data_IF_592160514105
#
_entry.id   IF_592160514105
#
_cell.length_a   1.000
_cell.length_b   1.000
_cell.length_c   1.000
_cell.angle_alpha   90.00
_cell.angle_beta   90.00
_cell.angle_gamma   90.00
#
_symmetry.space_group_name_H-M   'P 1'
#
loop_
_entity.id
_entity.type
_entity.pdbx_description
1 polymer ?
#
# COMPACT_ATOMS: atom_id res chain seq x y z
N UNK A 1 -1.81 29.03 7.85
CA UNK A 1 -1.26 27.36 7.85
C UNK A 1 -0.77 27.47 6.30
N UNK A 2 0.36 26.70 6.11
CA UNK A 2 1.13 26.67 4.65
C UNK A 2 1.09 25.03 4.47
N UNK A 3 1.29 24.81 3.13
CA UNK A 3 1.19 24.14 2.39
C UNK A 3 2.64 23.16 2.35
N UNK A 4 2.54 22.10 2.06
CA UNK A 4 3.99 21.15 2.14
C UNK A 4 4.48 21.03 1.14
N UNK A 5 6.00 21.19 1.23
CA UNK A 5 7.00 20.76 -0.08
C UNK A 5 6.61 20.07 -0.73
N UNK A 6 6.97 19.37 -1.67
CA UNK A 6 7.78 18.21 -2.89
C UNK A 6 8.90 18.09 -2.31
N UNK A 7 9.46 17.72 -1.59
CA UNK A 7 10.42 17.26 -0.92
C UNK A 7 11.37 16.65 -1.39
N UNK A 8 10.65 15.39 -1.69
CA UNK A 8 11.70 14.18 -2.29
C UNK A 8 11.15 14.63 -4.02
N UNK A 9 10.78 15.32 -4.70
CA UNK A 9 10.90 16.01 -6.27
C UNK A 9 12.34 16.07 -6.61
N UNK A 10 12.81 15.63 -8.19
CA UNK A 10 14.14 15.44 -8.60
C UNK A 10 14.42 14.55 -8.15
N UNK A 11 14.33 13.72 -6.93
CA UNK A 11 15.14 12.51 -6.35
C UNK A 11 14.64 11.10 -6.88
N UNK A 12 13.59 11.08 -6.33
CA UNK A 12 12.46 10.25 -6.05
C UNK A 12 11.36 10.14 -7.27
N UNK A 13 11.22 11.14 -7.61
CA UNK A 13 10.41 11.35 -8.98
C UNK A 13 11.08 12.66 -9.57
N UNK A 14 10.65 12.56 -11.16
CA UNK A 14 10.77 14.05 -11.81
C UNK A 14 10.39 15.03 -11.22
N UNK A 15 11.17 16.41 -10.72
CA UNK A 15 10.57 17.52 -10.39
C UNK A 15 9.85 18.67 -12.00
N UNK A 16 10.45 17.76 -13.34
CA UNK A 16 9.81 19.13 -13.88
C UNK A 16 8.43 18.04 -14.21
N UNK A 17 7.49 19.24 -14.15
CA UNK A 17 5.87 18.58 -14.57
C UNK A 17 5.47 17.87 -16.20
N UNK A 18 6.40 18.91 -16.78
CA UNK A 18 6.27 18.03 -18.28
C UNK A 18 6.75 16.57 -18.22
N UNK A 19 7.74 15.56 -17.58
CA UNK A 19 8.36 14.81 -17.78
C UNK A 19 7.60 14.20 -16.55
N UNK A 20 6.99 14.53 -15.40
CA UNK A 20 6.25 13.70 -14.74
C UNK A 20 4.97 13.43 -15.25
N UNK A 21 4.37 14.67 -16.27
CA UNK A 21 3.21 14.06 -16.52
C UNK A 21 3.10 13.27 -17.45
N UNK A 22 3.77 13.20 -18.25
CA UNK A 22 4.55 11.89 -19.66
C UNK A 22 4.95 10.70 -19.01
N UNK A 23 5.24 10.94 -18.05
CA UNK A 23 5.84 9.32 -17.29
C UNK A 23 4.25 8.66 -16.50
N UNK A 24 3.26 9.49 -15.80
CA UNK A 24 2.16 8.65 -15.68
C UNK A 24 1.49 8.65 -16.40
N UNK A 25 0.86 9.47 -17.92
CA UNK A 25 0.51 9.47 -18.16
C UNK A 25 0.61 7.83 -19.10
N UNK A 26 2.14 7.78 -19.31
CA UNK A 26 2.32 6.54 -20.15
C UNK A 26 2.04 5.64 -19.33
N UNK A 27 2.65 5.32 -18.13
CA UNK A 27 2.55 3.88 -17.17
C UNK A 27 0.74 4.11 -17.12
N UNK A 28 -0.13 4.54 -16.99
CA UNK A 28 -1.33 4.74 -16.75
C UNK A 28 -1.98 3.94 -18.67
N UNK A 29 -1.80 4.41 -19.58
CA UNK A 29 -1.72 3.70 -20.81
C UNK A 29 -1.18 2.39 -20.98
N UNK A 30 -0.14 2.19 -20.24
CA UNK A 30 0.15 0.71 -20.97
C UNK A 30 -0.52 -0.14 -19.10
N UNK A 31 -1.42 -0.18 -18.96
CA UNK A 31 -2.05 -0.93 -17.99
C UNK A 31 -3.32 -1.01 -19.01
N UNK A 32 -3.72 -2.26 -19.13
CA UNK A 32 -4.80 -2.39 -20.01
C UNK A 32 -6.70 -1.89 -19.89
N UNK A 33 -7.41 -1.62 -20.29
CA UNK A 33 -8.44 -1.02 -20.09
C UNK A 33 -9.53 -2.06 -19.15
N UNK A 34 -8.92 -3.42 -19.85
CA UNK A 34 -10.26 -4.17 -19.43
C UNK A 34 -8.89 -5.77 -18.51
N UNK A 35 -9.45 -5.80 -17.65
CA UNK A 35 -8.07 -7.04 -17.19
C UNK A 35 -9.08 -8.54 -16.63
N UNK A 36 -8.51 -9.51 -17.57
CA UNK A 36 -9.06 -10.77 -17.02
C UNK A 36 -9.43 -11.27 -16.09
N UNK A 37 -10.37 -11.72 -15.23
CA UNK A 37 -10.98 -11.87 -14.01
C UNK A 37 -11.30 -10.70 -13.52
N UNK A 38 -11.42 -9.50 -13.51
CA UNK A 38 -11.32 -8.63 -13.04
C UNK A 38 -12.57 -7.44 -14.15
N UNK A 39 -12.36 -7.28 -15.20
CA UNK A 39 -12.98 -6.79 -16.12
C UNK A 39 -12.45 -5.11 -16.28
N UNK A 40 -13.56 -4.64 -16.55
CA UNK A 40 -12.98 -2.90 -17.41
C UNK A 40 -12.79 -2.17 -15.87
N UNK A 41 -11.66 -1.05 -16.20
CA UNK A 41 -11.03 0.07 -15.40
C UNK A 41 -11.43 1.24 -15.61
N UNK A 42 -11.56 1.97 -14.78
CA UNK A 42 -11.68 2.15 -13.34
C UNK A 42 -12.45 0.59 -12.95
N UNK A 43 -12.23 0.01 -12.03
CA UNK A 43 -13.34 -1.46 -11.21
C UNK A 43 -14.58 0.12 -10.60
N UNK A 44 -15.57 -0.27 -11.04
CA UNK A 44 -16.93 0.58 -10.41
C UNK A 44 -16.79 0.34 -8.68
N UNK A 45 -16.83 1.14 -8.16
CA UNK A 45 -16.72 1.07 -6.80
C UNK A 45 -15.71 0.54 -5.80
N UNK A 46 -14.45 0.05 -6.57
CA UNK A 46 -13.47 0.26 -5.65
C UNK A 46 -12.44 1.08 -5.87
N UNK A 47 -13.07 2.14 -4.09
CA UNK A 47 -12.55 3.08 -3.37
C UNK A 47 -11.51 2.73 -2.63
N UNK A 48 -10.77 1.37 -2.57
CA UNK A 48 -9.61 1.29 -2.00
C UNK A 48 -8.55 0.58 -3.03
N UNK A 49 -7.01 0.72 -2.77
CA UNK A 49 -6.19 0.45 -3.03
C UNK A 49 -5.19 0.40 -2.36
N UNK A 50 -3.63 -0.75 -2.62
CA UNK A 50 -2.82 -0.88 -2.46
C UNK A 50 -2.02 -0.78 -3.35
N UNK A 51 -0.82 0.88 -2.99
CA UNK A 51 0.18 0.67 -4.19
C UNK A 51 1.59 0.79 -3.50
N UNK A 52 2.71 0.66 -4.05
CA UNK A 52 3.87 1.07 -3.86
C UNK A 52 4.13 2.28 -3.76
N UNK A 53 5.59 2.43 -2.96
CA UNK A 53 6.11 4.16 -2.89
C UNK A 53 7.50 4.25 -2.47
N UNK A 54 8.49 2.87 -3.01
CA UNK A 54 9.57 2.92 -3.89
C UNK A 54 9.85 4.70 -5.25
N UNK A 55 10.77 4.91 -5.50
CA UNK A 55 11.22 5.57 -6.22
C UNK A 55 10.23 5.60 -7.81
N UNK A 56 9.94 6.14 -8.62
CA UNK A 56 8.96 6.00 -9.78
C UNK A 56 9.71 5.49 -10.85
N UNK A 57 11.49 5.30 -10.80
CA UNK A 57 11.86 4.30 -11.81
C UNK A 57 11.61 3.30 -11.72
N UNK A 58 11.41 2.94 -10.31
CA UNK A 58 11.32 1.45 -10.12
C UNK A 58 9.54 0.87 -10.17
N UNK A 59 9.21 1.73 -9.37
CA UNK A 59 7.60 1.04 -8.93
C UNK A 59 6.62 1.98 -9.69
N UNK A 60 6.89 3.05 -9.76
CA UNK A 60 6.32 3.76 -11.06
C UNK A 60 4.74 3.27 -11.88
N UNK A 61 5.64 2.31 -12.89
CA UNK A 61 4.62 1.50 -13.41
C UNK A 61 3.98 0.54 -12.63
N UNK A 62 4.21 -0.50 -11.35
CA UNK A 62 3.56 -1.19 -11.05
C UNK A 62 2.39 -0.30 -10.32
N UNK A 63 2.71 0.96 -9.61
CA UNK A 63 1.43 1.72 -8.86
C UNK A 63 0.16 2.25 -10.23
N UNK A 64 0.82 2.02 -11.52
CA UNK A 64 -0.06 2.39 -12.24
C UNK A 64 -1.14 1.76 -12.14
N UNK A 65 -1.42 0.31 -12.20
CA UNK A 65 -2.47 -0.45 -11.68
C UNK A 65 -2.96 -0.55 -11.06
N UNK A 66 -2.59 -0.37 -9.65
CA UNK A 66 -3.84 0.28 -8.43
C UNK A 66 -4.28 1.55 -8.93
N UNK A 67 -3.93 2.37 -9.54
CA UNK A 67 -4.43 4.01 -9.78
C UNK A 67 -5.43 3.65 -10.59
N UNK A 68 -4.87 3.41 -12.02
CA UNK A 68 -6.05 2.46 -13.17
C UNK A 68 -7.24 2.14 -12.47
N UNK A 69 -6.94 1.08 -11.63
CA UNK A 69 -8.29 0.16 -10.84
C UNK A 69 -9.00 1.48 -9.90
N UNK A 70 -8.58 2.04 -9.52
CA UNK A 70 -9.32 3.01 -8.23
C UNK A 70 -10.41 4.03 -9.25
N UNK A 71 -11.64 3.76 -8.89
CA UNK A 71 -13.11 4.82 -8.73
C UNK A 71 -13.29 5.71 -7.58
N UNK A 72 -12.53 6.94 -8.89
CA UNK A 72 -12.89 8.38 -8.42
C UNK A 72 -14.19 8.85 -8.35
N UNK A 73 -14.87 8.40 -8.79
CA UNK A 73 -15.88 9.03 -9.61
C UNK A 73 -16.75 9.56 -8.51
N UNK A 74 -17.08 9.46 -7.40
CA UNK A 74 -17.90 9.93 -6.37
C UNK A 74 -16.75 10.46 -5.18
N UNK A 75 -16.06 10.54 -5.33
CA UNK A 75 -14.91 10.99 -4.12
C UNK A 75 -14.79 12.54 -4.01
N UNK A 76 -15.09 12.60 -2.55
CA UNK A 76 -15.24 14.02 -1.99
C UNK A 76 -14.08 13.92 -0.80
N UNK A 77 -13.62 12.91 -0.34
CA UNK A 77 -11.92 12.97 0.20
C UNK A 77 -11.13 11.58 -0.07
N UNK A 78 -9.76 11.72 -0.12
CA UNK A 78 -8.80 10.60 -0.08
C UNK A 78 -8.15 10.75 0.78
N UNK A 79 -8.21 9.49 1.70
CA UNK A 79 -7.61 8.90 2.63
C UNK A 79 -6.16 8.50 2.05
N UNK A 80 -4.78 8.96 2.95
CA UNK A 80 -3.67 7.91 2.22
C UNK A 80 -3.05 7.65 3.66
N UNK A 81 -3.13 6.18 3.77
CA UNK A 81 -2.34 5.82 5.14
C UNK A 81 -1.10 5.36 4.41
N UNK A 82 -0.05 6.07 5.00
CA UNK A 82 1.82 5.78 5.03
C UNK A 82 2.28 5.24 6.26
N UNK A 83 3.06 4.14 6.05
CA UNK A 83 4.24 4.02 7.13
C UNK A 83 5.39 5.39 7.35
N UNK A 84 5.46 5.26 8.90
CA UNK A 84 5.94 5.78 8.71
C UNK A 84 7.92 5.08 9.03
N UNK A 85 8.98 5.78 8.26
CA UNK A 85 10.52 5.94 8.42
C UNK A 85 11.21 6.23 8.91
N UNK A 86 10.80 7.20 9.52
CA UNK A 86 12.05 8.49 9.77
C UNK A 86 11.79 9.08 11.21
N UNK A 87 10.49 8.77 11.59
CA UNK A 87 9.81 9.22 12.99
C UNK A 87 9.10 8.37 13.42
N UNK A 88 9.71 7.87 14.58
CA UNK A 88 9.57 6.66 15.66
C UNK A 88 7.88 7.10 16.32
N UNK A 89 7.43 6.54 15.99
CA UNK A 89 5.66 6.91 16.63
C UNK A 89 4.83 5.69 16.59
N UNK A 90 4.51 5.05 18.00
CA UNK A 90 3.72 3.83 18.62
C UNK A 90 2.22 4.12 17.98
N UNK A 91 1.54 5.79 17.64
CA UNK A 91 0.30 5.58 16.94
C UNK A 91 0.28 6.38 15.93
N UNK A 92 -1.06 6.82 15.09
CA UNK A 92 -1.03 7.26 13.94
C UNK A 92 -0.92 8.96 14.37
N UNK A 93 -0.49 9.54 13.00
CA UNK A 93 -0.27 11.12 13.22
C UNK A 93 -1.52 12.02 11.89
N UNK A 94 -1.14 12.66 12.32
CA UNK A 94 -2.15 14.25 10.99
C UNK A 94 -1.43 14.92 10.71
N UNK A 95 -1.36 15.65 9.87
CA UNK A 95 -0.50 17.03 9.59
C UNK A 95 -1.31 18.44 10.09
N UNK A 96 -0.54 19.62 10.71
CA UNK A 96 -0.91 20.69 10.83
C UNK A 96 -0.59 21.77 9.30
N UNK A 97 -0.93 20.89 8.34
CA UNK A 97 -0.93 21.96 7.15
C UNK A 97 -2.55 22.18 6.90
N UNK A 98 -2.36 22.55 5.39
CA UNK A 98 -3.60 22.77 4.78
C UNK A 98 -3.47 22.65 3.24
N UNK A 99 -2.58 22.27 3.02
CA UNK A 99 -2.21 21.52 1.35
C UNK A 99 -1.06 21.01 1.37
N UNK A 100 -0.93 20.30 -0.02
CA UNK A 100 0.42 19.90 -0.03
C UNK A 100 0.68 19.64 -1.97
N UNK A 101 1.70 20.34 -2.10
CA UNK A 101 2.30 20.57 -3.45
C UNK A 101 2.93 19.41 -4.19
N UNK A 102 2.96 19.58 -5.60
CA UNK A 102 3.29 18.84 -5.90
C UNK A 102 3.91 19.63 -7.59
N UNK A 103 4.67 18.64 -8.18
CA UNK A 103 5.14 19.48 -9.56
C UNK A 103 4.36 19.32 -10.75
N UNK A 104 2.97 19.03 -10.38
CA UNK A 104 2.08 18.89 -11.79
C UNK A 104 1.23 20.09 -11.91
N UNK A 105 1.18 21.10 -10.51
CA UNK A 105 0.56 22.25 -10.71
C UNK A 105 1.22 23.19 -9.85
N UNK A 106 1.08 24.15 -9.96
CA UNK A 106 1.33 25.31 -9.29
C UNK A 106 0.16 25.85 -7.79
N UNK A 107 -1.05 24.70 -8.07
CA UNK A 107 -1.79 24.81 -7.04
C UNK A 107 -1.62 23.67 -6.07
N UNK A 108 -1.52 23.88 -4.67
CA UNK A 108 -1.18 22.36 -4.14
C UNK A 108 -2.75 21.50 -3.74
N UNK A 109 -2.54 20.20 -3.78
CA UNK A 109 -4.39 19.47 -3.55
C UNK A 109 -4.61 19.84 -2.08
N UNK A 110 -5.69 20.58 -2.08
CA UNK A 110 -6.21 20.71 -0.51
C UNK A 110 -5.70 19.47 0.44
N UNK A 111 -6.09 19.95 1.63
CA UNK A 111 -6.27 18.91 2.80
C UNK A 111 -7.57 19.25 3.15
N UNK A 112 -8.39 18.07 4.11
CA UNK A 112 -9.69 18.08 4.80
C UNK A 112 -9.22 18.47 6.24
N UNK A 113 -8.75 19.81 6.48
CA UNK A 113 -8.85 20.42 7.57
C UNK A 113 -9.74 20.17 8.52
N UNK A 114 -10.79 20.13 8.22
CA UNK A 114 -12.29 20.24 9.17
C UNK A 114 -12.49 18.59 9.67
N UNK A 115 -12.02 18.05 8.89
CA UNK A 115 -11.99 16.25 9.58
C UNK A 115 -10.38 16.24 10.09
N UNK A 116 -9.70 16.44 9.84
CA UNK A 116 -8.32 16.44 10.56
C UNK A 116 -8.46 16.97 12.12
N UNK A 117 -8.65 17.90 12.19
CA UNK A 117 -9.25 18.68 13.64
C UNK A 117 -10.26 17.83 14.19
N UNK A 118 -11.45 16.90 13.63
CA UNK A 118 -12.04 16.19 14.15
C UNK A 118 -11.47 15.24 14.66
N UNK A 119 -10.76 14.40 13.79
CA UNK A 119 -9.77 12.89 13.79
C UNK A 119 -8.89 13.78 15.15
N UNK A 120 -8.01 14.23 15.55
CA UNK A 120 -7.10 14.71 16.02
C UNK A 120 -7.82 15.05 17.50
N UNK A 121 -9.20 14.96 18.21
CA UNK A 121 -9.83 15.74 18.84
C UNK A 121 -10.78 14.18 19.32
N UNK A 122 -10.23 13.31 18.33
CA UNK A 122 -11.05 11.99 18.62
C UNK A 122 -10.27 10.87 18.97
N UNK A 123 -10.61 9.74 20.02
CA UNK A 123 -9.53 8.69 20.42
C UNK A 123 -10.70 7.60 20.33
N UNK A 124 -9.42 6.78 19.41
CA UNK A 124 -9.61 5.64 18.81
C UNK A 124 -9.76 4.69 20.39
N UNK A 125 -11.00 3.73 20.68
CA UNK A 125 -11.34 2.66 21.70
C UNK A 125 -10.34 1.27 21.64
N UNK A 126 -9.82 0.39 22.37
CA UNK A 126 -8.67 -0.77 22.21
C UNK A 126 -9.69 -1.34 22.94
N UNK A 127 -9.63 -2.86 22.70
CA UNK A 127 -10.53 -4.00 23.06
C UNK A 127 -10.63 -3.54 24.26
N UNK A 128 -9.87 -3.73 24.82
CA UNK A 128 -9.19 -3.78 26.92
C UNK A 128 -10.01 -2.69 27.49
N UNK A 129 -10.96 -1.37 26.48
CA UNK A 129 -11.26 -0.30 27.28
C UNK A 129 -10.63 0.51 27.73
N UNK A 130 -8.88 0.58 27.46
CA UNK A 130 -7.78 1.51 26.94
C UNK A 130 -8.31 2.93 25.49
N UNK A 131 -7.73 3.61 25.80
CA UNK A 131 -7.97 4.71 24.50
C UNK A 131 -6.87 4.63 23.76
N UNK A 132 -6.64 5.24 22.25
CA UNK A 132 -5.42 6.05 21.88
C UNK A 132 -5.75 6.63 21.15
N UNK A 133 -5.06 8.08 21.11
CA UNK A 133 -5.25 9.55 20.11
C UNK A 133 -4.53 9.38 19.07
N UNK A 134 -4.72 10.36 17.60
CA UNK A 134 -4.18 10.70 16.87
C UNK A 134 -3.08 11.62 17.45
N UNK A 135 -2.04 11.94 17.13
CA UNK A 135 -0.85 12.39 17.48
C UNK A 135 -0.56 13.89 16.36
N UNK A 136 -0.07 14.88 16.08
CA UNK A 136 0.65 15.55 14.74
C UNK A 136 1.54 15.25 14.47
N UNK A 137 1.98 15.47 13.23
CA UNK A 137 3.22 15.37 12.28
C UNK A 137 3.24 16.38 12.07
N UNK A 138 4.68 17.20 12.49
CA UNK A 138 4.94 18.63 12.10
C UNK A 138 5.48 18.73 10.79
N UNK A 139 5.80 19.99 10.05
CA UNK A 139 6.43 20.42 8.32
C UNK A 139 7.51 19.34 8.59
N UNK A 140 8.23 19.40 9.43
CA UNK A 140 9.72 19.31 9.14
C UNK A 140 9.43 17.26 9.29
N UNK A 141 8.66 16.58 9.74
CA UNK A 141 8.17 15.11 9.60
C UNK A 141 7.66 15.23 8.79
N UNK A 142 6.54 15.72 8.36
CA UNK A 142 5.46 15.65 7.26
C UNK A 142 6.67 15.64 6.25
N UNK A 143 7.58 16.91 5.60
CA UNK A 143 8.25 16.74 4.74
C UNK A 143 9.72 15.88 4.82
N UNK A 144 9.90 15.34 5.67
CA UNK A 144 10.98 14.10 5.94
C UNK A 144 10.45 12.95 5.32
N UNK A 145 9.24 12.57 5.00
CA UNK A 145 8.43 11.46 4.68
C UNK A 145 8.09 11.17 3.35
N UNK A 146 8.48 10.33 2.89
CA UNK A 146 8.47 9.93 1.49
C UNK A 146 7.14 9.18 1.29
N UNK A 147 6.00 7.99 1.96
CA UNK A 147 5.43 7.03 2.05
C UNK A 147 4.28 7.56 1.28
N UNK A 148 3.79 8.85 1.93
CA UNK A 148 2.38 9.63 1.81
C UNK A 148 3.08 10.37 0.23
N UNK A 149 3.69 11.27 0.50
CA UNK A 149 4.34 11.89 -0.80
C UNK A 149 4.12 11.26 -2.10
N UNK A 150 4.91 10.17 -2.47
CA UNK A 150 4.76 9.36 -3.72
C UNK A 150 3.70 8.97 -4.42
N UNK A 151 2.55 8.81 -3.98
CA UNK A 151 0.87 8.93 -3.97
C UNK A 151 0.49 10.06 -4.79
N UNK A 152 1.02 11.26 -4.14
CA UNK A 152 0.39 12.78 -4.60
C UNK A 152 0.56 12.88 -5.82
N UNK A 153 1.45 12.88 -6.93
CA UNK A 153 1.25 12.99 -8.10
C UNK A 153 0.59 11.83 -8.99
N UNK A 154 0.39 10.72 -8.70
CA UNK A 154 -0.80 9.69 -8.87
C UNK A 154 -1.81 10.23 -9.11
N UNK A 155 -2.77 10.68 -7.10
CA UNK A 155 -3.95 11.10 -7.39
C UNK A 155 -4.31 12.55 -7.85
N UNK A 156 -2.79 13.33 -7.74
CA UNK A 156 -3.01 14.57 -8.32
C UNK A 156 -3.50 14.69 -10.45
N UNK A 157 -2.79 13.59 -10.72
CA UNK A 157 -2.88 13.45 -11.97
C UNK A 157 -3.95 13.10 -12.52
N UNK A 158 -4.76 11.86 -11.59
CA UNK A 158 -5.94 11.38 -11.82
C UNK A 158 -7.18 12.26 -11.86
N UNK A 159 -6.57 12.98 -11.05
CA UNK A 159 -7.99 14.27 -10.60
C UNK A 159 -7.80 14.94 -11.46
N UNK A 160 -6.86 15.63 -12.53
CA UNK A 160 -6.92 16.19 -13.77
C UNK A 160 -6.87 15.63 -14.77
N UNK A 161 -7.51 14.44 -14.51
CA UNK A 161 -7.77 13.54 -16.40
C UNK A 161 -9.04 13.62 -15.75
N UNK A 162 -9.69 13.41 -14.76
CA UNK A 162 -10.98 13.04 -14.12
C UNK A 162 -12.32 14.45 -14.42
N UNK A 163 -11.41 15.46 -14.02
CA UNK A 163 -11.70 16.86 -13.93
C UNK A 163 -11.10 18.08 -14.50
N UNK A 164 -10.90 18.04 -16.07
CA UNK A 164 -9.73 18.46 -16.65
C UNK A 164 -9.86 20.06 -16.56
N UNK A 165 -11.03 20.79 -16.09
CA UNK A 165 -12.06 22.12 -16.02
C UNK A 165 -11.93 22.70 -14.72
N UNK A 166 -11.70 21.74 -13.53
CA UNK A 166 -11.76 22.17 -12.28
C UNK A 166 -10.66 22.54 -11.49
N UNK A 167 -10.53 23.91 -10.87
CA UNK A 167 -9.13 24.09 -10.20
C UNK A 167 -8.62 22.97 -9.34
N UNK A 168 -7.29 23.36 -8.49
CA UNK A 168 -6.93 22.00 -7.81
C UNK A 168 -7.77 21.89 -7.09
N UNK A 169 -7.85 23.68 -6.28
CA UNK A 169 -8.60 24.26 -4.70
C UNK A 169 -9.86 23.27 -4.95
N UNK A 170 -10.82 22.78 -5.95
CA UNK A 170 -11.65 22.31 -5.43
C UNK A 170 -11.84 20.57 -5.87
N UNK A 171 -10.63 19.90 -6.09
CA UNK A 171 -10.50 18.89 -6.23
C UNK A 171 -10.88 18.34 -4.54
N UNK A 172 -11.14 16.69 -4.64
CA UNK A 172 -11.53 16.30 -3.44
C UNK A 172 -10.56 16.39 -2.25
N UNK A 173 -10.53 16.72 -1.02
CA UNK A 173 -9.79 17.00 0.25
C UNK A 173 -8.79 15.55 0.35
N UNK A 174 -7.75 15.90 0.83
CA UNK A 174 -6.73 14.92 1.32
C UNK A 174 -6.82 14.63 2.55
N UNK A 175 -7.06 13.16 3.16
CA UNK A 175 -6.25 12.92 4.61
C UNK A 175 -5.46 12.35 4.57
N UNK A 176 -4.12 12.85 4.92
CA UNK A 176 -2.91 12.48 5.12
C UNK A 176 -3.02 11.55 6.24
N UNK A 177 -2.46 10.38 6.66
CA UNK A 177 -2.04 9.20 7.84
C UNK A 177 -0.98 8.75 8.04
N UNK A 178 0.13 9.73 8.51
CA UNK A 178 1.24 8.88 8.89
C UNK A 178 0.88 7.61 10.34
N UNK A 179 1.60 6.49 9.40
CA UNK A 179 1.00 5.18 10.55
C UNK A 179 2.43 4.65 11.24
N UNK A 180 2.54 4.75 12.42
CA UNK A 180 3.78 4.12 12.94
C UNK A 180 3.59 2.95 13.44
N UNK A 181 4.96 2.61 13.83
CA UNK A 181 5.71 0.88 14.43
C UNK A 181 4.19 0.79 15.51
N UNK A 182 3.17 0.58 15.20
CA UNK A 182 1.80 0.19 15.84
C UNK A 182 1.99 -1.01 16.66
N UNK A 183 0.61 -1.55 17.36
CA UNK A 183 0.25 -2.85 17.78
C UNK A 183 -1.18 -3.30 17.28
N UNK A 184 -1.42 -4.78 17.32
CA UNK A 184 -2.75 -4.85 16.46
C UNK A 184 -3.83 -4.81 17.17
N UNK A 185 -3.79 -3.95 18.63
CA UNK A 185 -4.72 -3.48 19.57
C UNK A 185 -5.14 -2.38 19.02
N UNK A 186 -3.89 -1.34 18.65
CA UNK A 186 -4.20 -0.17 18.11
C UNK A 186 -4.54 0.34 16.74
N UNK A 187 -4.07 -1.02 15.90
CA UNK A 187 -4.69 -1.39 14.64
C UNK A 187 -5.96 -1.40 14.32
N UNK A 188 -6.51 -2.31 15.48
CA UNK A 188 -8.36 -2.36 15.40
C UNK A 188 -8.91 -1.19 15.90
N UNK A 189 -8.90 -0.35 17.13
CA UNK A 189 -9.04 0.30 17.46
C UNK A 189 -8.99 1.43 16.18
N UNK A 190 -8.10 2.03 15.63
CA UNK A 190 -7.89 2.82 14.47
C UNK A 190 -9.09 2.61 13.19
N UNK A 191 -8.84 0.83 13.05
CA UNK A 191 -9.60 0.33 11.96
C UNK A 191 -11.05 0.95 12.48
N UNK A 192 -11.68 0.64 13.45
CA UNK A 192 -13.11 0.54 13.76
C UNK A 192 -13.44 2.57 14.20
N UNK A 193 -12.24 3.10 14.63
CA UNK A 193 -12.64 4.94 14.34
C UNK A 193 -12.87 5.21 12.89
N UNK A 194 -12.47 4.29 11.88
CA UNK A 194 -11.90 4.72 10.62
C UNK A 194 -12.99 4.10 9.43
N UNK A 195 -13.83 2.84 10.22
CA UNK A 195 -14.82 2.14 9.87
C UNK A 195 -15.65 3.29 9.01
N UNK A 196 -16.48 4.24 9.81
CA UNK A 196 -17.39 4.86 9.14
C UNK A 196 -17.35 5.90 8.03
N UNK A 197 -15.92 6.28 7.54
CA UNK A 197 -15.76 6.62 6.49
C UNK A 197 -15.50 5.97 5.65
N UNK A 198 -14.75 4.38 5.68
CA UNK A 198 -14.88 4.05 4.84
C UNK A 198 -16.05 3.26 4.31
N UNK A 199 -17.23 2.88 4.93
CA UNK A 199 -18.34 2.69 4.45
C UNK A 199 -19.28 4.09 3.57
N UNK A 200 -19.03 5.38 3.79
CA UNK A 200 -19.27 6.28 3.09
C UNK A 200 -18.40 6.42 1.25
N UNK A 201 -19.62 6.18 0.71
CA UNK A 201 -19.12 6.06 -0.71
C UNK A 201 -18.82 7.18 -1.65
N UNK A 202 -18.73 8.34 -0.28
CA UNK A 202 -17.72 9.53 -0.95
C UNK A 202 -16.18 9.80 -0.84
N UNK A 203 -15.76 8.51 -0.20
CA UNK A 203 -14.53 8.57 0.25
C UNK A 203 -13.98 7.49 -0.63
N UNK A 204 -12.40 7.80 -0.29
CA UNK A 204 -11.74 6.95 -1.26
C UNK A 204 -10.33 6.59 0.00
N UNK A 205 -9.65 5.53 -0.38
CA UNK A 205 -8.53 5.49 0.60
C UNK A 205 -7.04 4.93 -0.42
N UNK A 206 -5.78 5.08 -0.18
CA UNK A 206 -4.75 4.91 -0.67
C UNK A 206 -3.95 3.80 0.61
N UNK A 207 -3.79 2.65 0.05
CA UNK A 207 -2.65 2.35 0.94
C UNK A 207 -1.20 2.47 0.38
N UNK A 208 -0.25 2.94 1.28
CA UNK A 208 1.40 3.16 0.62
C UNK A 208 1.67 2.09 1.42
N UNK A 209 1.98 0.95 0.45
CA UNK A 209 3.09 -0.34 1.12
C UNK A 209 3.82 -0.70 -0.48
N UNK A 210 5.17 -0.50 -0.05
CA UNK A 210 6.03 -1.51 -0.64
C UNK A 210 5.85 -3.03 -0.06
N UNK A 211 6.74 -4.30 -0.94
CA UNK A 211 6.36 -5.53 -0.13
C UNK A 211 7.69 -6.15 0.42
N UNK A 212 8.44 -7.31 0.42
CA UNK A 212 9.79 -7.41 0.99
C UNK A 212 10.91 -6.66 0.02
N UNK A 213 11.42 -6.14 1.50
CA UNK A 213 12.66 -5.64 1.08
C UNK A 213 13.80 -6.46 1.85
N UNK A 214 14.33 -6.89 0.46
CA UNK A 214 15.62 -8.32 0.88
C UNK A 214 16.95 -8.05 0.41
N UNK A 215 17.89 -8.49 1.59
CA UNK A 215 18.95 -8.21 1.46
C UNK A 215 19.68 -7.93 2.92
N UNK A 216 20.88 -7.69 2.99
CA UNK A 216 21.84 -7.39 4.02
C UNK A 216 21.39 -6.02 4.75
N UNK A 217 21.70 -5.18 3.63
CA UNK A 217 21.25 -3.78 4.18
C UNK A 217 20.01 -3.41 4.93
N UNK A 218 18.75 -3.84 4.37
CA UNK A 218 17.82 -4.13 5.59
C UNK A 218 17.58 -5.28 6.60
N UNK A 219 18.55 -6.16 6.84
CA UNK A 219 19.09 -7.18 8.17
C UNK A 219 17.57 -8.11 7.57
N UNK A 220 17.42 -8.30 6.54
CA UNK A 220 16.19 -9.48 6.42
C UNK A 220 16.98 -10.47 4.90
N UNK A 221 17.12 -11.50 5.31
CA UNK A 221 17.75 -12.42 4.42
C UNK A 221 17.10 -13.56 4.41
N UNK A 222 15.91 -13.63 4.25
CA UNK A 222 14.88 -14.53 4.83
C UNK A 222 14.59 -15.63 3.50
N UNK A 223 14.97 -16.93 3.59
CA UNK A 223 15.05 -17.53 2.78
C UNK A 223 13.92 -19.42 2.94
N UNK A 224 13.42 -19.62 1.64
CA UNK A 224 12.86 -20.91 1.67
C UNK A 224 13.33 -21.45 0.85
N UNK A 225 13.71 -22.90 1.53
CA UNK A 225 14.15 -24.03 0.58
C UNK A 225 13.47 -24.77 -0.11
N UNK A 226 12.15 -24.23 0.32
CA UNK A 226 10.53 -24.96 -0.17
C UNK A 226 9.82 -24.64 -1.10
N UNK A 227 10.90 -23.39 -1.91
CA UNK A 227 10.05 -22.57 -2.53
C UNK A 227 10.04 -23.04 -4.10
N UNK A 228 8.52 -23.27 -4.88
CA UNK A 228 8.70 -23.10 -6.30
C UNK A 228 10.28 -23.21 -6.98
N UNK A 229 10.33 -24.10 -7.59
CA UNK A 229 11.09 -24.18 -8.47
C UNK A 229 11.03 -25.01 -9.80
N UNK A 230 10.89 -24.14 -11.05
CA UNK A 230 11.26 -22.50 -11.65
C UNK A 230 10.26 -21.74 -10.63
N UNK A 231 10.16 -20.67 -10.38
CA UNK A 231 9.02 -19.60 -9.32
C UNK A 231 8.71 -19.33 -10.50
N UNK A 232 7.63 -18.06 -10.43
CA UNK A 232 6.93 -17.37 -11.28
C UNK A 232 7.91 -15.80 -11.69
N UNK A 233 7.84 -16.26 -13.45
CA UNK A 233 8.61 -15.19 -13.90
C UNK A 233 7.67 -13.67 -13.68
N UNK A 234 8.40 -12.70 -13.67
CA UNK A 234 7.84 -11.52 -13.31
C UNK A 234 8.20 -10.79 -14.50
N UNK A 235 6.75 -9.55 -14.86
CA UNK A 235 5.84 -9.39 -13.55
C UNK A 235 4.51 -10.10 -13.69
N UNK A 236 4.10 -10.23 -12.60
CA UNK A 236 2.76 -11.20 -12.12
C UNK A 236 1.47 -10.12 -12.75
N UNK A 237 0.37 -10.66 -13.05
CA UNK A 237 -0.99 -9.65 -13.25
C UNK A 237 -1.64 -10.55 -12.84
N UNK A 238 -3.11 -10.12 -12.56
CA UNK A 238 -4.32 -10.77 -12.00
C UNK A 238 -4.72 -12.24 -11.90
N UNK A 239 -4.43 -12.75 -12.91
CA UNK A 239 -4.59 -14.08 -13.41
C UNK A 239 -3.97 -15.24 -12.59
N UNK A 240 -2.65 -14.39 -12.46
CA UNK A 240 -1.40 -15.41 -11.69
C UNK A 240 -1.42 -15.10 -10.43
N UNK A 241 -1.62 -14.28 -9.70
CA UNK A 241 -1.79 -13.78 -8.36
C UNK A 241 -3.54 -14.11 -7.10
N UNK A 242 -3.10 -14.14 -6.03
CA UNK A 242 -3.80 -14.44 -5.07
C UNK A 242 -5.03 -13.34 -5.58
N UNK A 243 -6.54 -14.99 -5.33
CA UNK A 243 -7.39 -13.48 -5.24
C UNK A 243 -8.51 -14.36 -4.57
N UNK A 244 -9.57 -12.89 -4.32
CA UNK A 244 -11.09 -13.44 -2.78
C UNK A 244 -11.96 -14.85 -3.13
N UNK A 245 -11.72 -15.96 -2.36
CA UNK A 245 -12.65 -16.63 -2.57
C UNK A 245 -11.51 -18.23 -3.27
N UNK A 246 -10.52 -17.90 -3.41
CA UNK A 246 -9.46 -18.98 -3.30
C UNK A 246 -9.82 -20.18 -2.03
N UNK A 247 -10.44 -21.19 -1.96
CA UNK A 247 -9.85 -21.97 -0.97
C UNK A 247 -9.31 -22.11 0.37
N UNK A 248 -9.62 -21.38 1.36
CA UNK A 248 -9.29 -21.04 2.86
C UNK A 248 -7.95 -22.30 2.70
N UNK A 249 -8.36 -23.43 2.86
CA UNK A 249 -7.37 -24.74 3.56
C UNK A 249 -6.05 -24.05 2.33
N UNK A 250 -6.02 -24.03 0.91
CA UNK A 250 -5.10 -23.73 -0.30
C UNK A 250 -4.30 -22.57 0.57
N UNK A 251 -4.86 -21.52 0.95
CA UNK A 251 -4.06 -20.30 1.47
C UNK A 251 -3.65 -20.82 2.50
N UNK A 252 -4.19 -21.26 3.46
CA UNK A 252 -3.21 -21.73 4.62
C UNK A 252 -2.02 -23.00 4.39
N UNK A 253 -2.33 -23.93 3.87
CA UNK A 253 -1.19 -24.44 3.01
C UNK A 253 -0.07 -24.19 2.38
N UNK A 254 -0.42 -22.34 1.17
CA UNK A 254 0.67 -21.56 0.96
C UNK A 254 1.15 -21.22 2.28
N UNK A 255 0.50 -20.33 3.45
CA UNK A 255 1.05 -20.15 4.71
C UNK A 255 2.24 -20.80 5.30
N UNK A 256 1.81 -22.56 5.02
CA UNK A 256 2.66 -22.82 6.12
C UNK A 256 3.88 -23.10 5.37
N UNK A 257 3.86 -23.74 3.87
CA UNK A 257 4.55 -23.46 2.60
C UNK A 257 5.69 -22.93 3.11
N UNK A 258 5.72 -21.73 3.40
CA UNK A 258 6.77 -20.78 3.63
C UNK A 258 7.24 -20.28 5.17
N UNK A 259 6.79 -20.80 6.07
CA UNK A 259 6.94 -20.67 7.13
C UNK A 259 8.18 -21.26 7.53
N UNK A 260 8.48 -22.21 7.24
CA UNK A 260 9.94 -23.13 7.29
C UNK A 260 11.46 -22.71 6.85
N UNK A 261 11.25 -21.36 6.68
CA UNK A 261 12.58 -20.58 6.40
C UNK A 261 13.49 -20.41 7.05
N UNK A 262 14.84 -20.20 6.56
CA UNK A 262 15.89 -19.51 7.31
C UNK A 262 16.34 -18.51 6.81
N UNK A 263 17.17 -17.72 7.50
CA UNK A 263 17.88 -16.30 7.42
C UNK A 263 19.60 -16.81 6.85
N UNK A 264 19.43 -16.37 5.44
CA UNK A 264 20.71 -16.35 5.33
C UNK A 264 22.16 -15.82 5.42
N UNK A 265 23.16 -15.87 5.95
CA UNK A 265 24.30 -15.68 5.94
C UNK A 265 25.00 -15.30 5.38
N UNK A 266 26.09 -14.34 5.01
CA UNK A 266 26.58 -13.57 4.14
C UNK A 266 28.01 -14.84 2.97
N UNK A 267 28.03 -16.02 4.31
CA UNK A 267 29.14 -17.26 3.99
C UNK A 267 28.13 -18.23 2.65
N UNK A 268 26.83 -18.20 2.86
CA UNK A 268 25.86 -18.93 2.52
C UNK A 268 25.96 -19.09 1.09
N UNK A 269 25.91 -20.48 0.38
CA UNK A 269 25.79 -19.94 -0.85
C UNK A 269 24.41 -21.06 -1.69
N UNK A 270 23.92 -20.65 -2.40
CA UNK A 270 22.47 -21.74 -2.87
C UNK A 270 22.75 -22.47 -3.70
N UNK A 271 22.63 -23.44 -3.20
CA UNK A 271 22.64 -24.67 -4.19
C UNK A 271 22.04 -24.16 -5.48
N UNK A 272 22.35 -24.86 -6.87
CA UNK A 272 22.28 -24.90 -8.17
C UNK A 272 20.80 -26.05 -8.14
N UNK A 273 21.06 -26.82 -7.24
CA UNK A 273 19.22 -28.16 -7.12
C UNK A 273 18.40 -27.05 -6.08
N UNK A 274 18.29 -25.70 -5.54
CA UNK A 274 17.60 -25.37 -4.48
C UNK A 274 16.83 -23.95 -5.67
N UNK A 275 16.02 -23.24 -5.31
CA UNK A 275 15.07 -22.08 -5.85
C UNK A 275 16.21 -21.19 -5.33
N UNK A 276 16.19 -20.00 -6.36
CA UNK A 276 16.73 -19.19 -6.41
C UNK A 276 16.45 -18.44 -5.25
N UNK A 277 17.17 -17.07 -4.35
CA UNK A 277 16.61 -16.08 -3.10
C UNK A 277 15.57 -15.34 -4.14
N UNK A 278 15.03 -15.03 -5.38
CA UNK A 278 14.16 -14.12 -5.57
C UNK A 278 12.78 -14.93 -6.03
N UNK A 279 13.53 -16.31 -6.33
CA UNK A 279 11.96 -17.33 -6.40
C UNK A 279 11.67 -17.41 -4.70
N UNK A 280 12.44 -17.76 -3.95
CA UNK A 280 11.83 -17.91 -2.50
C UNK A 280 11.30 -16.13 -2.19
N UNK A 281 11.83 -15.25 -2.47
CA UNK A 281 10.97 -14.01 -1.97
C UNK A 281 10.13 -14.07 -2.45
N UNK A 282 9.47 -14.54 -3.84
CA UNK A 282 8.02 -14.86 -4.82
C UNK A 282 6.88 -15.44 -3.92
N UNK A 283 7.73 -16.55 -3.57
CA UNK A 283 6.85 -17.51 -2.57
C UNK A 283 6.51 -16.97 -1.12
N UNK A 284 6.66 -16.06 -0.66
CA UNK A 284 6.61 -15.51 0.71
C UNK A 284 6.29 -14.27 0.62
N UNK A 285 6.34 -13.63 -0.83
CA UNK A 285 5.34 -12.75 -0.88
C UNK A 285 4.02 -12.83 -1.55
N UNK A 286 4.13 -13.98 -2.48
CA UNK A 286 2.74 -14.32 -2.47
C UNK A 286 2.02 -14.68 -1.56
N UNK A 287 2.59 -15.88 -0.70
CA UNK A 287 1.77 -16.62 0.67
C UNK A 287 1.20 -14.76 1.07
N UNK A 288 2.20 -13.51 1.31
CA UNK A 288 1.44 -13.00 1.70
C UNK A 288 -0.10 -12.08 1.39
N UNK A 289 0.54 -11.88 -0.28
CA UNK A 289 -1.02 -11.82 -0.84
C UNK A 289 -1.95 -12.22 -0.46
N UNK A 290 -1.68 -13.64 -0.43
CA UNK A 290 -3.14 -14.57 0.12
C UNK A 290 -3.79 -14.48 0.81
N UNK A 291 -2.82 -14.19 2.32
CA UNK A 291 -3.57 -13.93 3.54
C UNK A 291 -4.16 -13.09 3.88
N UNK A 292 -3.83 -11.87 2.80
CA UNK A 292 -4.55 -10.53 2.52
C UNK A 292 -6.00 -10.92 1.84
N UNK A 293 -5.81 -11.64 0.91
CA UNK A 293 -7.26 -11.54 0.00
C UNK A 293 -8.12 -12.71 1.07
N UNK A 294 -8.05 -13.16 2.12
CA UNK A 294 -8.62 -14.01 2.83
C UNK A 294 -9.95 -12.95 3.21
N UNK A 295 -9.30 -11.64 3.54
CA UNK A 295 -10.43 -10.48 4.08
C UNK A 295 -10.06 -10.74 5.51
N UNK A 296 -9.27 -11.28 6.39
CA UNK A 296 -8.96 -11.86 7.75
C UNK A 296 -8.17 -11.22 7.91
N UNK A 297 -8.20 -10.29 8.96
CA UNK A 297 -6.40 -9.36 9.63
C UNK A 297 -5.83 -10.02 10.47
N UNK A 298 -5.99 -11.28 10.97
CA UNK A 298 -5.82 -11.96 11.99
C UNK A 298 -4.66 -13.11 11.02
N UNK A 299 -5.06 -13.52 9.96
CA UNK A 299 -4.08 -14.50 8.70
C UNK A 299 -3.23 -13.42 8.37
N UNK A 300 -3.14 -12.44 7.85
CA UNK A 300 -2.09 -11.19 7.58
C UNK A 300 -1.11 -11.40 8.26
N UNK A 301 -1.21 -10.85 9.52
CA UNK A 301 -0.68 -10.48 11.07
C UNK A 301 0.38 -12.31 11.48
N UNK A 302 -0.34 -12.93 11.31
CA UNK A 302 0.22 -14.59 11.68
C UNK A 302 0.86 -14.38 10.14
N UNK A 303 0.74 -14.40 8.99
CA UNK A 303 2.04 -14.40 7.83
C UNK A 303 2.86 -13.83 8.03
N UNK A 304 2.76 -12.31 8.58
CA UNK A 304 3.68 -11.82 8.83
C UNK A 304 4.84 -11.70 10.05
N UNK A 305 4.28 -12.19 10.82
CA UNK A 305 4.69 -12.90 12.19
C UNK A 305 5.68 -14.37 12.17
N UNK A 306 5.47 -15.28 11.30
CA UNK A 306 6.23 -16.38 10.83
C UNK A 306 7.24 -16.22 9.84
N UNK A 307 7.54 -15.91 8.88
CA UNK A 307 8.33 -15.16 7.78
C UNK A 307 8.91 -14.05 8.43
N UNK A 308 8.30 -12.79 9.19
CA UNK A 308 9.15 -11.76 9.48
C UNK A 308 9.27 -10.70 8.75
N UNK A 309 8.24 -11.27 6.84
CA UNK A 309 7.98 -10.43 5.56
C UNK A 309 8.11 -8.59 6.17
N UNK A 310 9.54 -7.64 5.24
CA UNK A 310 9.99 -6.65 5.59
C UNK A 310 8.50 -5.83 4.68
N UNK A 311 7.27 -6.01 4.94
CA UNK A 311 6.34 -5.38 3.94
C UNK A 311 6.08 -3.94 4.82
N UNK A 312 6.98 -2.71 4.22
CA UNK A 312 7.13 -1.71 4.83
C UNK A 312 5.26 -0.71 5.79
N UNK A 313 4.44 -1.44 4.47
CA UNK A 313 2.78 -0.55 4.80
C UNK A 313 2.30 -1.67 5.69
N UNK A 314 2.87 -2.58 6.55
CA UNK A 314 1.88 -3.87 7.31
C UNK A 314 1.08 -2.92 8.16
N UNK A 315 1.39 -1.98 8.66
CA UNK A 315 0.54 -1.51 9.86
C UNK A 315 -0.63 -0.54 9.03
N UNK A 316 -0.45 0.45 7.90
CA UNK A 316 -1.41 0.56 7.56
C UNK A 316 -2.48 -0.17 6.47
N UNK A 317 -1.86 -1.31 6.28
CA UNK A 317 -2.92 -2.25 5.07
C UNK A 317 -3.51 -2.80 6.75
N UNK A 318 -2.99 -3.50 7.83
CA UNK A 318 -3.39 -3.57 8.60
C UNK A 318 -4.96 -2.99 9.56
N UNK A 319 -4.69 -1.75 9.96
CA UNK A 319 -5.69 -0.90 10.35
C UNK A 319 -6.42 -1.08 9.19
N UNK A 320 -6.40 -0.66 7.66
CA UNK A 320 -7.62 -0.96 7.07
C UNK A 320 -8.41 -2.22 6.80
N UNK A 321 -7.78 -3.49 6.34
CA UNK A 321 -8.16 -4.06 6.83
C UNK A 321 -9.12 -5.01 8.24
N UNK A 322 -8.75 -4.41 9.52
CA UNK A 322 -9.27 -4.13 10.53
C UNK A 322 -10.85 -3.28 10.35
N UNK A 323 -10.61 -2.36 9.62
CA UNK A 323 -11.89 -1.21 9.21
C UNK A 323 -12.63 -2.16 8.67
N UNK A 324 -12.21 -2.39 7.29
CA UNK A 324 -12.92 -3.04 6.81
C UNK A 324 -13.90 -4.74 7.37
N UNK A 325 -13.24 -5.38 8.24
CA UNK A 325 -13.85 -6.25 8.84
C UNK A 325 -15.03 -5.49 9.96
N UNK A 326 -14.76 -4.65 10.56
CA UNK A 326 -15.50 -3.66 11.04
C UNK A 326 -16.95 -3.77 10.26
N UNK A 327 -17.12 -3.85 9.03
CA UNK A 327 -17.87 -3.16 8.03
C UNK A 327 -18.68 -4.25 7.84
N UNK A 328 -17.81 -5.21 6.91
CA UNK A 328 -18.20 -6.16 6.37
C UNK A 328 -18.95 -7.65 7.32
N UNK A 329 -19.98 -7.71 7.64
CA UNK A 329 -20.70 -9.17 8.13
C UNK A 329 -19.74 -10.30 7.29
N UNK A 330 -19.77 -11.23 7.93
CA UNK A 330 -18.87 -12.77 7.57
C UNK A 330 -19.78 -13.40 6.42
N UNK A 331 -21.09 -12.79 6.25
CA UNK A 331 -22.20 -13.44 5.21
C UNK A 331 -22.34 -12.95 4.20
N UNK A 332 -21.63 -11.72 3.69
CA UNK A 332 -21.38 -10.56 2.10
C UNK A 332 -20.43 -11.11 1.74
N UNK A 333 -19.97 -12.94 1.00
CA UNK A 333 -19.51 -12.88 -0.39
C UNK A 333 -17.69 -12.11 -0.41
N UNK A 334 -17.59 -11.57 -1.10
CA UNK A 334 -16.11 -10.90 -2.00
C UNK A 334 -15.76 -9.67 -1.56
N UNK A 335 -16.67 -8.30 -0.55
CA UNK A 335 -17.21 -7.46 -0.67
C UNK A 335 -15.92 -7.37 0.33
N UNK A 336 -15.76 -6.35 0.66
CA UNK A 336 -14.24 -5.63 1.32
C UNK A 336 -12.76 -6.93 1.37
N UNK A 337 -12.58 -7.92 0.44
CA UNK A 337 -11.44 -8.51 -0.01
C UNK A 337 -10.34 -7.63 -1.25
N UNK A 338 -9.08 -7.52 -0.37
CA UNK A 338 -8.64 -7.47 -1.95
C UNK A 338 -8.42 -8.47 -3.54
N UNK A 339 -7.87 -7.69 -4.30
CA UNK A 339 -7.54 -7.87 -5.60
C UNK A 339 -6.78 -7.33 -6.17
N UNK A 340 -5.37 -8.80 -6.03
CA UNK A 340 -3.88 -7.83 -6.59
C UNK A 340 -4.39 -8.16 -7.93
N UNK A 341 -3.84 -6.87 -8.81
CA UNK A 341 -4.02 -6.97 -10.40
C UNK A 341 -2.03 -6.72 -10.45
N UNK A 342 -0.96 -6.70 -10.17
CA UNK A 342 0.26 -6.45 -10.41
C UNK A 342 1.11 -6.99 -8.91
N UNK A 343 2.45 -8.05 -9.44
CA UNK A 343 3.56 -7.88 -8.47
C UNK A 343 4.51 -7.53 -9.47
N UNK A 344 5.66 -7.32 -9.04
CA UNK A 344 6.97 -7.01 -9.74
C UNK A 344 8.10 -7.20 -8.77
N UNK A 345 8.93 -6.58 -9.09
CA UNK A 345 10.39 -6.74 -8.05
C UNK A 345 11.53 -5.52 -9.15
N UNK A 346 11.99 -4.90 -8.29
CA UNK A 346 13.52 -3.88 -8.06
C UNK A 346 14.33 -4.96 -9.44
N UNK A 347 14.73 -6.35 -8.64
CA UNK A 347 15.71 -7.15 -9.28
C UNK A 347 15.92 -8.14 -9.14
N UNK A 348 16.34 -9.35 -9.77
CA UNK A 348 16.37 -10.67 -9.07
C UNK A 348 18.09 -10.83 -8.45
N UNK A 349 17.56 -11.14 -7.68
CA UNK A 349 18.73 -11.33 -5.94
C UNK A 349 18.91 -12.94 -6.65
N UNK A 350 20.52 -13.45 -6.68
CA UNK A 350 20.72 -14.17 -6.77
C UNK A 350 21.89 -14.70 -6.09
N UNK A 351 22.59 -13.82 -5.18
CA UNK A 351 23.39 -13.88 -4.38
C UNK A 351 23.08 -12.98 -3.41
N UNK A 352 23.79 -13.56 -2.18
CA UNK A 352 23.31 -13.19 -0.73
C UNK A 352 23.57 -11.80 -0.46
N UNK A 353 24.78 -11.09 -1.02
CA UNK A 353 25.17 -9.79 -0.93
C UNK A 353 24.35 -8.93 -2.41
N UNK A 354 23.20 -9.63 -2.94
CA UNK A 354 22.55 -9.09 -3.46
C UNK A 354 21.12 -8.14 -2.56
N UNK A 355 20.62 -7.05 -3.20
CA UNK A 355 19.60 -6.99 -2.48
C UNK A 355 18.49 -6.61 -3.42
N UNK A 356 17.03 -6.79 -2.95
CA UNK A 356 15.98 -6.58 -3.86
C UNK A 356 14.84 -5.76 -2.86
N UNK A 357 13.73 -4.75 -3.80
CA UNK A 357 12.23 -4.66 -3.33
C UNK A 357 11.66 -4.65 -4.04
N UNK A 358 10.06 -5.71 -3.68
CA UNK A 358 9.19 -6.07 -3.96
C UNK A 358 7.97 -5.08 -4.30
N UNK A 359 7.28 -5.01 -5.23
CA UNK A 359 6.20 -4.20 -5.73
C UNK A 359 4.51 -4.69 -5.83
N UNK A 360 3.89 -4.00 -5.33
CA UNK A 360 2.34 -4.69 -5.38
C UNK A 360 1.50 -3.58 -5.38
N UNK A 361 0.21 -4.04 -6.77
CA UNK A 361 -0.92 -3.70 -6.64
C UNK A 361 -1.99 -4.05 -6.30
N UNK A 362 -2.87 -3.66 -5.64
CA UNK A 362 -4.40 -4.03 -5.55
C UNK A 362 -5.29 -3.12 -5.32
N UNK A 363 -6.88 -3.54 -5.50
CA UNK A 363 -8.14 -2.91 -4.57
C UNK A 363 -9.09 -3.41 -4.17
N UNK A 364 -9.79 -2.62 -3.91
CA UNK A 364 -10.88 -3.55 -2.34
C UNK A 364 -12.24 -3.09 -3.15
N UNK A 365 -13.35 -3.59 -2.86
CA UNK A 365 -14.54 -3.13 -3.60
C UNK A 365 -15.40 -2.98 -2.41
N UNK A 366 -16.27 -2.00 -1.87
CA UNK A 366 -17.29 -2.13 -0.41
C UNK A 366 -18.63 -2.07 -1.34
#
# INVERSE_FOLDING_TARGET
MQSREASHSGSWYSDSQRTLTRQLDQWLAQVPNDIEGIGSLPVPGARIIIAPHAGYAYSGPCAAYAYKSLDLSKAKRIFILGPSHHHYLSTLALPELTSYYTPLSDEPLPLDTELIAKLLSTKAVKSNGSTVSFTTMSRSIDEDEHSIELHLPYIHRLLQLQFPSKPTSQYPSLVPIMVGSTSASTESAFGALLAPYLEDPANAFVISSDFCHWGLRFRYTYYVPQAPKPGPKLPLSANSLPQPGDDISNVEEKMESVSAGQSLQRRDRISSREPTIHESISAFDIATMAAITTGVTANFLDMIQRTGNTVCGRHPISVMMAAIEEITSQEEGKKGKFHFVRYERSSDAIDVDDSSVSYVSAFATL
#
